data_IF_957235506279
#
_entry.id   IF_957235506279
#
_cell.length_a   1.000
_cell.length_b   1.000
_cell.length_c   1.000
_cell.angle_alpha   90.00
_cell.angle_beta   90.00
_cell.angle_gamma   90.00
#
_symmetry.space_group_name_H-M   'P 1'
#
loop_
_entity.id
_entity.type
_entity.pdbx_description
1 polymer ?
#
# COMPACT_ATOMS: atom_id res chain seq x y z
N UNK A 1 8.10 -24.95 -2.53
CA UNK A 1 7.94 -23.80 -0.94
C UNK A 1 9.24 -22.92 -1.20
N UNK A 2 7.95 -21.45 -1.13
CA UNK A 2 9.10 -20.46 -0.73
C UNK A 2 9.61 -20.51 0.48
N UNK A 3 11.31 -20.20 0.43
CA UNK A 3 11.86 -19.90 1.64
C UNK A 3 11.11 -18.60 2.41
N UNK A 4 12.29 -18.62 3.53
CA UNK A 4 11.74 -17.26 3.94
C UNK A 4 12.52 -16.06 3.32
N UNK A 5 13.12 -16.40 3.02
CA UNK A 5 14.02 -15.30 2.02
C UNK A 5 13.48 -14.75 1.01
N UNK A 6 13.25 -16.12 0.57
CA UNK A 6 12.30 -15.45 -1.07
C UNK A 6 11.31 -14.74 -1.29
N UNK A 7 10.31 -15.34 0.16
CA UNK A 7 9.12 -14.43 0.71
C UNK A 7 9.02 -12.98 1.20
N UNK A 8 10.36 -12.48 1.49
CA UNK A 8 10.78 -11.19 1.62
C UNK A 8 10.60 -10.41 0.53
N UNK A 9 11.56 -11.27 -0.44
CA UNK A 9 12.28 -10.73 -2.01
C UNK A 9 11.13 -9.94 -2.52
N UNK A 10 9.68 -11.09 -2.33
CA UNK A 10 8.91 -11.25 -3.37
C UNK A 10 7.98 -10.19 -3.12
N UNK A 11 7.93 -9.47 -1.75
CA UNK A 11 6.91 -8.74 -1.15
C UNK A 11 7.75 -6.91 -1.68
N UNK A 12 9.56 -7.19 -1.52
CA UNK A 12 10.12 -5.84 -1.88
C UNK A 12 9.97 -6.03 -3.37
N UNK A 13 10.22 -7.18 -4.22
CA UNK A 13 9.76 -6.75 -5.65
C UNK A 13 8.68 -6.22 -5.70
N UNK A 14 7.57 -6.69 -5.20
CA UNK A 14 6.42 -5.93 -5.26
C UNK A 14 6.34 -4.43 -5.24
N UNK A 15 6.83 -4.05 -3.95
CA UNK A 15 6.79 -2.41 -3.79
C UNK A 15 7.98 -1.85 -4.62
N UNK A 16 8.58 -2.37 -4.95
CA UNK A 16 9.94 -1.61 -6.25
C UNK A 16 9.01 -1.35 -7.60
N UNK A 17 8.44 -2.68 -7.91
CA UNK A 17 8.26 -2.27 -9.28
C UNK A 17 6.27 -1.68 -9.19
N UNK A 18 5.67 -1.73 -8.33
CA UNK A 18 4.42 -0.78 -8.53
C UNK A 18 5.15 0.71 -8.17
N UNK A 19 5.95 0.83 -7.43
CA UNK A 19 6.59 2.68 -7.37
C UNK A 19 7.57 2.56 -8.62
N UNK A 20 7.88 2.08 -9.56
CA UNK A 20 8.13 2.50 -10.51
C UNK A 20 6.60 2.27 -11.66
N UNK A 21 5.44 2.00 -11.29
CA UNK A 21 4.31 2.52 -12.10
C UNK A 21 4.33 0.87 -13.17
N UNK A 22 4.91 0.16 -12.93
CA UNK A 22 5.09 -1.37 -13.83
C UNK A 22 4.10 -1.73 -13.55
N UNK A 23 2.97 -1.60 -13.77
CA UNK A 23 1.36 -2.85 -12.49
C UNK A 23 1.23 -3.98 -13.31
N UNK A 24 1.76 -4.15 -14.59
CA UNK A 24 1.49 -5.56 -15.63
C UNK A 24 2.14 -6.30 -14.83
N UNK A 25 3.45 -6.57 -13.92
CA UNK A 25 4.25 -6.89 -13.26
C UNK A 25 3.32 -7.80 -12.17
N UNK A 26 2.13 -7.20 -11.89
CA UNK A 26 1.15 -7.71 -10.70
C UNK A 26 0.58 -8.98 -11.04
N UNK A 27 0.35 -9.25 -12.82
CA UNK A 27 0.24 -10.67 -13.27
C UNK A 27 1.05 -11.80 -12.73
N UNK A 28 2.29 -10.99 -12.51
CA UNK A 28 3.38 -12.57 -12.17
C UNK A 28 3.28 -12.44 -10.62
N UNK A 29 3.03 -11.38 -9.78
CA UNK A 29 3.22 -11.39 -8.75
C UNK A 29 2.07 -11.53 -7.40
N UNK A 30 0.93 -11.49 -8.14
CA UNK A 30 -0.01 -11.51 -7.27
C UNK A 30 -1.35 -12.22 -7.68
N UNK A 31 -1.73 -13.40 -7.07
CA UNK A 31 -2.75 -14.16 -7.04
C UNK A 31 -4.21 -13.06 -8.05
N UNK A 32 -4.62 -14.15 -8.99
CA UNK A 32 -5.92 -13.28 -9.44
C UNK A 32 -7.18 -12.93 -8.49
N UNK A 33 -7.26 -14.13 -7.89
CA UNK A 33 -8.26 -14.20 -6.39
C UNK A 33 -7.86 -13.58 -5.17
N UNK A 34 -6.69 -12.48 -5.57
CA UNK A 34 -6.26 -11.49 -4.51
C UNK A 34 -7.31 -11.32 -3.26
N UNK A 35 -6.90 -11.52 -2.19
CA UNK A 35 -7.85 -10.33 -0.93
C UNK A 35 -6.94 -9.55 -0.26
N UNK A 36 -7.55 -8.64 -0.24
CA UNK A 36 -7.24 -7.20 0.54
C UNK A 36 -8.11 -6.98 1.87
N UNK A 37 -8.31 -7.32 2.82
CA UNK A 37 -8.58 -7.23 4.36
C UNK A 37 -9.10 -6.03 4.50
N UNK A 38 -8.49 -4.93 4.14
CA UNK A 38 -8.58 -3.79 4.40
C UNK A 38 -8.38 -2.77 2.93
N UNK A 39 -9.72 -2.50 2.18
CA UNK A 39 -9.66 -2.17 0.77
C UNK A 39 -9.48 -0.64 1.09
N UNK A 40 -9.44 0.04 -0.22
CA UNK A 40 -8.99 1.01 -0.72
C UNK A 40 -10.15 2.02 -0.40
N UNK A 41 -10.08 3.26 -0.21
CA UNK A 41 -11.91 4.34 0.04
C UNK A 41 -11.95 4.08 -1.38
N UNK A 42 -11.30 4.19 -2.32
CA UNK A 42 -11.88 4.38 -3.96
C UNK A 42 -13.35 3.07 -3.84
N UNK A 43 -14.00 3.66 -4.23
CA UNK A 43 -15.71 2.83 -4.66
C UNK A 43 -15.18 1.72 -5.67
N UNK A 44 -14.98 0.82 -5.59
CA UNK A 44 -15.38 -0.47 -7.03
C UNK A 44 -16.13 -1.58 -7.21
N UNK A 45 -16.47 -1.88 -8.29
CA UNK A 45 -17.26 -2.96 -8.35
C UNK A 45 -16.11 -4.42 -9.01
N UNK A 46 -15.40 -4.33 -8.87
CA UNK A 46 -14.14 -5.17 -9.43
C UNK A 46 -13.16 -5.78 -7.70
N UNK A 47 -13.11 -6.88 -7.84
CA UNK A 47 -12.15 -7.39 -7.08
C UNK A 47 -11.02 -8.30 -7.06
N UNK A 48 -10.16 -8.92 -6.29
CA UNK A 48 -8.63 -9.54 -6.41
C UNK A 48 -7.84 -8.64 -7.34
N UNK A 49 -6.89 -8.96 -8.00
CA UNK A 49 -6.04 -8.51 -8.45
C UNK A 49 -6.23 -7.31 -9.51
N UNK A 50 -7.16 -7.06 -10.07
CA UNK A 50 -7.66 -6.30 -10.89
C UNK A 50 -7.93 -5.35 -10.14
N UNK A 51 -8.46 -5.28 -8.69
CA UNK A 51 -8.75 -4.45 -7.69
C UNK A 51 -7.88 -3.57 -7.75
N UNK A 52 -6.70 -4.53 -6.97
CA UNK A 52 -5.10 -3.80 -6.60
C UNK A 52 -4.68 -3.16 -7.94
N UNK A 53 -4.65 -3.14 -8.79
CA UNK A 53 -3.92 -2.84 -10.23
C UNK A 53 -4.90 -1.51 -10.50
N UNK A 54 -6.11 -1.54 -10.14
CA UNK A 54 -6.93 -0.27 -10.26
C UNK A 54 -6.63 0.70 -9.36
N UNK A 55 -6.81 0.43 -8.31
CA UNK A 55 -6.55 1.23 -6.74
C UNK A 55 -5.20 1.89 -6.70
N UNK A 56 -3.87 1.10 -7.06
CA UNK A 56 -2.71 1.45 -7.55
C UNK A 56 -2.33 2.77 -8.65
N UNK A 57 -3.05 2.58 -9.46
CA UNK A 57 -3.54 3.54 -10.59
C UNK A 57 -3.84 4.50 -9.98
N UNK A 58 -5.09 4.80 -9.35
CA UNK A 58 -5.25 5.99 -8.74
C UNK A 58 -4.82 6.71 -7.89
N UNK A 59 -3.85 5.81 -6.83
CA UNK A 59 -3.14 6.21 -5.70
C UNK A 59 -2.12 7.03 -6.55
N UNK A 60 -1.72 6.29 -7.46
CA UNK A 60 -0.59 7.08 -8.25
C UNK A 60 -0.64 8.07 -8.59
N UNK A 61 -2.16 8.17 -9.37
CA UNK A 61 -2.64 10.05 -10.24
C UNK A 61 -2.44 10.65 -9.24
N UNK A 62 -3.58 10.39 -7.76
CA UNK A 62 -3.63 11.34 -6.33
C UNK A 62 -2.51 11.38 -5.29
N UNK A 63 -1.63 10.78 -5.50
CA UNK A 63 -0.57 10.55 -4.35
C UNK A 63 0.72 10.40 -5.11
N UNK A 64 1.05 10.91 -5.88
CA UNK A 64 2.25 10.27 -6.23
C UNK A 64 3.62 10.10 -5.51
N UNK A 65 4.40 8.94 -5.27
CA UNK A 65 5.55 9.36 -4.46
C UNK A 65 6.25 8.20 -4.44
N UNK A 66 6.11 7.13 -3.30
CA UNK A 66 7.24 5.67 -3.51
C UNK A 66 7.05 5.22 -1.67
N UNK A 67 7.32 3.70 -2.13
CA UNK A 67 7.38 3.39 -0.87
C UNK A 67 8.67 3.28 0.17
N UNK A 68 9.22 3.05 1.39
CA UNK A 68 10.51 2.25 1.82
C UNK A 68 10.11 1.68 2.51
N UNK A 69 10.53 0.01 2.64
CA UNK A 69 10.10 -0.84 3.66
C UNK A 69 11.53 -0.66 4.88
N UNK A 70 11.19 -0.40 5.54
CA UNK A 70 12.10 0.19 7.52
C UNK A 70 12.04 -1.38 7.62
N UNK A 71 11.81 -2.09 7.89
CA UNK A 71 12.05 -3.96 8.62
C UNK A 71 11.16 -4.53 8.07
N UNK A 72 11.01 -6.13 8.07
CA UNK A 72 10.83 -7.66 7.80
C UNK A 72 10.84 -8.29 8.59
N UNK A 73 9.47 -9.30 9.25
CA UNK A 73 9.86 -9.60 9.46
C UNK A 73 8.76 -11.57 8.81
N UNK A 74 9.52 -12.36 9.09
CA UNK A 74 8.54 -13.48 8.22
C UNK A 74 8.67 -14.41 8.87
N UNK A 75 7.77 -14.86 9.12
CA UNK A 75 7.25 -16.58 9.67
C UNK A 75 6.15 -17.86 8.54
N UNK A 76 6.65 -19.04 8.45
CA UNK A 76 5.84 -19.54 7.58
C UNK A 76 5.61 -18.93 6.28
N UNK A 77 4.26 -18.46 5.88
CA UNK A 77 3.69 -18.61 4.63
C UNK A 77 3.67 -16.53 4.58
N UNK A 78 3.71 -16.19 5.76
CA UNK A 78 3.54 -14.56 5.89
C UNK A 78 4.70 -13.66 6.21
N UNK A 79 4.64 -12.55 5.51
CA UNK A 79 5.60 -11.74 5.57
C UNK A 79 4.89 -10.27 6.20
N UNK A 80 5.39 -9.79 7.36
CA UNK A 80 5.35 -8.35 8.02
C UNK A 80 6.01 -7.85 7.54
N UNK A 81 5.87 -6.54 6.83
CA UNK A 81 6.51 -5.20 6.56
C UNK A 81 5.96 -4.12 7.10
N UNK A 82 7.08 -3.48 7.78
CA UNK A 82 6.75 -1.99 7.96
C UNK A 82 7.22 -1.08 6.97
N UNK A 83 6.38 -0.79 6.86
CA UNK A 83 6.66 0.38 5.77
C UNK A 83 6.32 1.97 6.01
N UNK A 84 6.62 2.82 5.45
CA UNK A 84 6.78 4.38 5.18
C UNK A 84 6.15 4.48 3.74
N UNK A 85 5.32 5.26 3.26
CA UNK A 85 4.77 5.66 1.86
C UNK A 85 5.24 6.86 2.22
N UNK A 86 5.62 8.10 1.41
CA UNK A 86 5.73 9.23 0.56
C UNK A 86 5.10 9.31 -0.58
N UNK A 87 4.42 10.76 -0.47
CA UNK A 87 3.84 11.42 -1.88
C UNK A 87 3.20 12.76 -1.83
N UNK A 88 2.69 13.09 -2.55
CA UNK A 88 2.48 14.15 -2.79
C UNK A 88 0.89 14.39 -3.42
N UNK A 89 0.17 15.23 -2.62
CA UNK A 89 -1.49 15.36 -2.66
C UNK A 89 -1.71 16.23 -3.87
N UNK A 90 -1.27 15.58 -5.01
CA UNK A 90 -1.95 16.46 -6.53
C UNK A 90 -2.92 16.08 -6.86
N UNK A 91 -3.97 15.26 -6.65
CA UNK A 91 -5.04 14.94 -6.90
C UNK A 91 -6.07 14.79 -5.98
N UNK A 92 -7.61 14.50 -6.26
CA UNK A 92 -8.82 14.41 -5.46
C UNK A 92 -8.43 12.98 -4.84
N UNK A 93 -8.73 12.76 -3.39
CA UNK A 93 -8.97 11.39 -2.91
C UNK A 93 -10.26 11.21 -2.40
N UNK A 94 -11.32 10.10 -1.86
CA UNK A 94 -12.38 10.30 -1.69
C UNK A 94 -12.37 11.24 -0.36
N UNK A 95 -13.11 11.73 -0.34
CA UNK A 95 -12.90 12.97 0.53
C UNK A 95 -12.59 14.17 1.26
N UNK A 96 -11.32 14.32 0.44
CA UNK A 96 -10.64 15.16 0.68
C UNK A 96 -10.06 15.39 -0.86
N UNK A 97 -10.25 16.36 -1.53
CA UNK A 97 -10.17 17.59 -2.50
C UNK A 97 -8.25 17.49 -2.17
N UNK A 98 -7.42 17.55 -3.00
CA UNK A 98 -6.23 18.17 -3.55
C UNK A 98 -6.04 19.34 -3.02
N UNK A 99 -4.34 18.95 -2.06
CA UNK A 99 -4.07 19.81 -1.48
C UNK A 99 -2.24 20.69 -2.03
N UNK A 100 -1.64 19.68 -2.64
CA UNK A 100 -0.67 20.18 -2.93
C UNK A 100 0.25 19.50 -2.17
N UNK A 101 -0.07 19.40 -0.96
CA UNK A 101 1.08 19.04 0.39
C UNK A 101 1.33 17.50 0.25
N UNK A 102 2.62 17.78 0.87
CA UNK A 102 4.01 16.46 1.03
C UNK A 102 2.60 15.19 1.86
N UNK A 103 3.02 14.50 2.06
CA UNK A 103 2.26 13.38 2.54
C UNK A 103 3.16 12.04 2.76
N UNK A 104 3.35 11.80 4.36
CA UNK A 104 4.16 10.57 4.93
C UNK A 104 2.99 9.78 5.62
N UNK A 105 2.75 8.39 5.43
CA UNK A 105 2.18 7.52 6.13
C UNK A 105 2.79 6.03 6.70
N UNK A 106 2.96 6.15 8.06
CA UNK A 106 3.54 4.82 8.06
C UNK A 106 2.01 4.15 8.43
N UNK A 107 2.98 2.51 7.95
CA UNK A 107 2.13 1.39 8.11
C UNK A 107 2.48 0.19 8.45
N UNK A 108 1.66 -1.20 8.87
CA UNK A 108 2.08 -2.53 9.10
C UNK A 108 1.61 -3.04 8.46
N UNK A 109 2.00 -3.74 7.33
CA UNK A 109 1.46 -4.73 6.56
C UNK A 109 1.55 -6.13 6.62
N UNK A 110 0.82 -7.23 6.74
CA UNK A 110 0.98 -8.82 7.00
C UNK A 110 0.59 -8.89 5.01
N UNK A 111 1.19 -9.77 4.53
CA UNK A 111 1.29 -10.44 3.49
C UNK A 111 1.02 -11.86 3.51
N UNK A 112 0.37 -12.97 3.14
CA UNK A 112 0.27 -14.11 3.30
C UNK A 112 0.97 -14.70 1.38
N UNK A 113 1.55 -15.87 1.23
CA UNK A 113 2.42 -16.06 0.08
C UNK A 113 1.74 -17.47 -0.29
N UNK A 114 1.50 -17.43 -1.20
CA UNK A 114 1.34 -19.32 -1.81
C UNK A 114 1.35 -19.10 -3.08
N UNK A 115 1.93 -20.68 -3.26
CA UNK A 115 2.68 -20.77 -4.77
C UNK A 115 3.97 -19.41 -5.55
N UNK A 116 4.03 -19.22 -4.88
CA UNK A 116 5.64 -17.98 -5.17
C UNK A 116 4.26 -16.58 -5.78
N UNK A 117 2.62 -16.29 -4.95
CA UNK A 117 2.34 -15.18 -5.02
C UNK A 117 2.00 -14.78 -3.71
N UNK A 118 1.48 -13.24 -3.95
CA UNK A 118 0.57 -12.60 -3.02
C UNK A 118 -0.32 -12.96 -2.97
N UNK A 119 -1.08 -13.66 -2.15
CA UNK A 119 -3.02 -14.08 -2.20
C UNK A 119 -3.56 -13.44 -0.98
N UNK A 120 -2.72 -12.81 -0.28
CA UNK A 120 -4.19 -11.85 0.81
C UNK A 120 -3.19 -10.94 1.15
N UNK A 121 -3.67 -9.28 2.38
CA UNK A 121 -2.92 -8.24 2.67
C UNK A 121 -3.78 -8.39 4.07
N UNK A 122 -3.26 -7.77 4.87
CA UNK A 122 -3.95 -7.08 5.89
C UNK A 122 -2.66 -6.11 6.71
N UNK A 123 -3.56 -4.81 6.93
CA UNK A 123 -2.62 -3.84 7.19
C UNK A 123 -3.62 -2.86 8.32
N UNK A 124 -2.57 -2.22 9.04
CA UNK A 124 -2.44 -1.07 9.64
C UNK A 124 -1.91 0.50 9.30
N UNK A 125 -2.56 1.28 9.54
CA UNK A 125 -1.62 2.77 8.40
C UNK A 125 -2.39 3.66 9.39
N UNK A 126 -1.78 4.44 9.68
CA UNK A 126 -1.58 5.71 10.13
C UNK A 126 -2.23 6.45 9.57
N UNK A 127 -3.83 6.93 10.11
CA UNK A 127 -5.14 7.25 8.85
C UNK A 127 -5.16 8.72 9.21
N UNK A 128 -4.92 8.42 10.67
CA UNK A 128 -5.23 10.07 11.71
C UNK A 128 -3.63 11.29 11.18
N UNK A 129 -2.38 10.76 10.89
CA UNK A 129 -1.77 11.59 11.18
C UNK A 129 -1.77 12.19 9.62
N UNK A 130 -2.25 11.09 8.64
CA UNK A 130 -2.40 11.27 7.50
C UNK A 130 -3.59 12.53 6.90
N UNK A 131 -4.47 12.29 7.82
CA UNK A 131 -6.05 13.24 7.05
C UNK A 131 -5.14 14.32 7.86
N UNK A 132 -4.90 14.44 9.12
CA UNK A 132 -4.00 15.63 9.41
C UNK A 132 -3.14 16.76 8.21
N UNK A 133 -2.13 15.91 8.05
CA UNK A 133 -1.44 16.55 6.59
C UNK A 133 -1.90 17.19 6.14
N UNK A 134 -3.39 16.63 5.23
CA UNK A 134 -3.73 16.75 4.26
C UNK A 134 -5.17 17.78 4.45
N UNK A 135 -5.04 18.24 5.92
CA UNK A 135 -6.05 19.27 6.22
C UNK A 135 -7.44 18.50 6.52
N UNK A 136 -7.95 17.66 6.48
CA UNK A 136 -9.52 16.28 6.42
C UNK A 136 -9.53 16.79 8.13
N UNK A 137 -8.55 16.57 8.88
CA UNK A 137 -8.70 16.64 10.66
C UNK A 137 -7.75 17.70 11.15
N UNK A 138 -8.04 18.00 11.83
CA UNK A 138 -7.43 19.60 12.56
C UNK A 138 -6.20 18.70 13.23
N UNK A 139 -4.79 19.33 12.98
CA UNK A 139 -3.48 18.99 13.52
C UNK A 139 -3.60 18.64 15.37
N UNK A 140 -3.15 17.83 15.73
CA UNK A 140 -2.27 18.15 17.02
C UNK A 140 -2.23 19.48 17.31
N UNK A 141 -2.69 20.12 18.76
CA UNK A 141 -2.67 21.31 19.42
C UNK A 141 -1.09 20.96 19.86
N UNK A 142 -0.12 21.66 19.26
CA UNK A 142 1.37 22.16 20.05
C UNK A 142 0.88 22.40 21.80
N UNK A 143 1.43 21.53 22.83
CA UNK A 143 1.24 21.73 24.04
C UNK A 143 2.41 23.20 24.16
N UNK A 144 1.79 24.29 24.58
CA UNK A 144 2.23 25.29 24.53
C UNK A 144 2.66 25.99 25.97
#
# INVERSE_FOLDING_TARGET
>A
MSSIEQNKTLVQRFYEEIDKGNLGILDELVAEDYVDHNPSPFPSDVSGRERLKRDFKLFWEATPGYHRIEDQIAEGDKVVTRLTSYGKHEGDLPGAPRTGNDMKMTSITIHRIANGKLVEKWSEKDMISLLQQIGVMPAAKSKG
#
